data_IF_255903985111
#
_entry.id   IF_255903985111
#
_cell.length_a   1.000
_cell.length_b   1.000
_cell.length_c   1.000
_cell.angle_alpha   90.00
_cell.angle_beta   90.00
_cell.angle_gamma   90.00
#
_symmetry.space_group_name_H-M   'P 1'
#
loop_
_entity.id
_entity.type
_entity.pdbx_description
1 polymer ?
#
# COMPACT_ATOMS: atom_id res chain seq x y z
N UNK A 1 -13.72 3.67 -15.78
CA UNK A 1 -12.35 3.01 -16.59
C UNK A 1 -11.27 3.92 -16.18
N UNK A 2 -10.97 5.37 -16.37
CA UNK A 2 -9.24 6.11 -16.42
C UNK A 2 -8.94 6.15 -14.75
N UNK A 3 -10.35 6.23 -13.54
CA UNK A 3 -10.14 5.80 -12.78
C UNK A 3 -9.08 4.44 -11.79
N UNK A 4 -9.88 3.59 -12.94
CA UNK A 4 -9.49 1.99 -12.28
C UNK A 4 -7.89 2.29 -12.83
N UNK A 5 -7.46 2.32 -14.11
CA UNK A 5 -6.16 2.21 -14.25
C UNK A 5 -5.19 3.30 -13.58
N UNK A 6 -5.64 4.35 -13.22
CA UNK A 6 -4.66 5.28 -12.07
C UNK A 6 -4.47 4.73 -10.62
N UNK A 7 -5.69 4.65 -10.54
CA UNK A 7 -5.62 3.80 -9.35
C UNK A 7 -4.68 2.50 -9.18
N UNK A 8 -5.10 1.54 -9.82
CA UNK A 8 -4.31 -0.05 -10.01
C UNK A 8 -2.83 0.35 -10.51
N UNK A 9 -2.50 1.48 -10.87
CA UNK A 9 -1.31 2.13 -11.70
C UNK A 9 -0.23 2.40 -10.50
N UNK A 10 -0.70 2.76 -9.65
CA UNK A 10 0.03 3.55 -8.52
C UNK A 10 0.07 2.57 -7.72
N UNK A 11 -0.63 1.27 -7.12
CA UNK A 11 -0.47 0.55 -6.20
C UNK A 11 0.88 -0.76 -7.57
N UNK A 12 0.92 -0.42 -8.71
CA UNK A 12 2.10 -1.58 -9.09
C UNK A 12 2.87 -0.61 -9.62
N UNK A 13 3.31 1.12 -9.33
CA UNK A 13 3.99 1.58 -9.02
C UNK A 13 4.60 1.47 -8.26
N UNK A 14 4.15 1.30 -6.78
CA UNK A 14 4.31 1.53 -5.51
C UNK A 14 5.33 -0.12 -5.46
N UNK A 15 4.37 -0.83 -6.10
CA UNK A 15 5.17 -2.05 -5.40
C UNK A 15 6.44 -2.32 -5.88
N UNK A 16 6.25 -2.05 -7.38
CA UNK A 16 7.59 -2.22 -7.99
C UNK A 16 8.89 -1.33 -7.66
N UNK A 17 8.26 -0.57 -6.94
CA UNK A 17 9.60 0.97 -5.97
C UNK A 17 9.88 -0.28 -5.04
N UNK A 18 8.79 -1.10 -4.05
CA UNK A 18 9.41 -1.70 -3.07
C UNK A 18 10.33 -2.90 -3.18
N UNK A 19 10.15 -3.19 -4.72
CA UNK A 19 11.02 -4.14 -4.97
C UNK A 19 12.91 -3.32 -5.22
N UNK A 20 12.79 -2.11 -5.69
CA UNK A 20 13.96 -1.29 -6.20
C UNK A 20 14.69 -1.06 -4.78
N UNK A 21 13.87 -0.90 -3.42
CA UNK A 21 14.28 -0.39 -2.70
C UNK A 21 14.37 -1.65 -1.44
N UNK A 22 14.28 -2.79 -1.72
CA UNK A 22 13.96 -3.86 -0.83
C UNK A 22 14.77 -4.07 0.33
N UNK A 23 16.09 -3.20 0.13
CA UNK A 23 16.80 -3.82 1.46
C UNK A 23 16.89 -2.59 2.49
N UNK A 24 16.52 -1.73 1.72
CA UNK A 24 16.24 -0.50 2.82
C UNK A 24 15.12 -0.55 3.43
N UNK A 25 13.87 -1.03 2.87
CA UNK A 25 12.80 -1.29 3.29
C UNK A 25 12.85 -2.44 4.40
N UNK A 26 13.40 -3.58 4.18
CA UNK A 26 13.03 -4.47 4.99
C UNK A 26 13.79 -4.41 5.90
N UNK A 27 15.43 -3.70 6.30
CA UNK A 27 15.65 -3.02 7.06
C UNK A 27 14.91 -1.71 8.04
N UNK A 28 13.71 -1.29 7.40
CA UNK A 28 13.11 -0.37 8.54
C UNK A 28 12.21 -0.98 8.72
N UNK A 29 11.63 -2.23 8.39
CA UNK A 29 10.83 -3.23 9.01
C UNK A 29 11.40 -4.17 10.55
N UNK A 30 12.64 -4.35 9.81
CA UNK A 30 13.70 -5.15 11.24
C UNK A 30 13.92 -4.04 12.06
N UNK A 31 14.04 -2.79 11.86
CA UNK A 31 14.25 -1.88 12.96
C UNK A 31 12.56 -1.81 13.95
N UNK A 32 11.79 -1.84 12.98
CA UNK A 32 10.11 -1.95 13.87
C UNK A 32 10.19 -3.10 14.37
N UNK A 33 10.85 -3.86 14.51
CA UNK A 33 10.85 -5.34 15.47
C UNK A 33 9.90 -5.98 14.99
N UNK A 34 9.50 -6.24 13.64
CA UNK A 34 8.67 -7.25 12.64
C UNK A 34 9.31 -8.07 12.52
N UNK A 35 8.66 -9.61 12.75
CA UNK A 35 9.43 -10.71 12.50
C UNK A 35 9.35 -10.98 10.87
N UNK A 36 10.32 -11.64 10.37
CA UNK A 36 10.72 -12.13 8.75
C UNK A 36 10.43 -10.55 7.86
N UNK A 37 11.45 -10.03 8.06
CA UNK A 37 11.03 -8.36 7.30
C UNK A 37 11.13 -8.49 5.53
N UNK A 38 12.14 -9.67 5.47
CA UNK A 38 11.92 -9.75 4.15
C UNK A 38 10.59 -10.45 3.46
N UNK A 39 9.86 -11.30 4.29
CA UNK A 39 9.21 -12.11 3.44
C UNK A 39 7.61 -11.22 3.36
N UNK A 40 7.52 -10.47 4.71
CA UNK A 40 6.81 -9.25 4.94
C UNK A 40 6.38 -8.73 3.69
N UNK A 41 7.57 -7.66 3.35
CA UNK A 41 8.12 -7.18 2.11
C UNK A 41 7.23 -7.19 0.86
N UNK A 42 7.97 -9.06 0.54
CA UNK A 42 7.70 -9.53 -0.62
C UNK A 42 6.67 -10.08 -1.02
N UNK A 43 5.64 -10.38 0.01
CA UNK A 43 4.59 -10.77 0.23
C UNK A 43 3.50 -9.58 0.13
N UNK A 44 3.75 -8.78 0.74
CA UNK A 44 3.24 -7.11 0.40
C UNK A 44 3.59 -6.48 -0.89
N UNK A 45 4.61 -6.57 -1.45
CA UNK A 45 4.33 -5.47 -2.45
C UNK A 45 3.72 -6.74 -3.63
N UNK A 46 4.21 -8.20 -3.45
CA UNK A 46 3.56 -8.74 -5.02
C UNK A 46 1.60 -9.10 -4.22
N UNK A 47 1.24 -8.64 -2.92
CA UNK A 47 -0.16 -8.09 -3.20
C UNK A 47 -0.45 -6.91 -3.90
N UNK A 48 0.64 -6.07 -3.94
CA UNK A 48 0.44 -4.49 -4.30
C UNK A 48 0.59 -4.90 -6.21
N UNK A 49 1.06 -5.27 -6.93
CA UNK A 49 1.32 -5.50 -7.84
C UNK A 49 0.17 -6.56 -8.45
N UNK A 50 -0.09 -7.41 -8.15
CA UNK A 50 -1.32 -8.35 -8.47
C UNK A 50 -2.66 -7.84 -8.30
N UNK A 51 -2.82 -7.28 -6.87
CA UNK A 51 -4.20 -6.92 -6.80
C UNK A 51 -4.39 -5.51 -7.79
N UNK A 52 -3.49 -4.42 -7.62
CA UNK A 52 -3.19 -3.43 -8.87
C UNK A 52 -3.25 -3.60 -10.25
N UNK A 53 -3.07 -4.34 -11.05
CA UNK A 53 -2.61 -5.31 -12.11
C UNK A 53 -4.53 -5.39 -12.42
N UNK A 54 -5.23 -6.31 -11.53
CA UNK A 54 -6.47 -6.72 -11.18
C UNK A 54 -7.62 -5.49 -11.74
N UNK A 55 -6.77 -4.65 -10.51
CA UNK A 55 -7.75 -3.37 -10.72
C UNK A 55 -7.76 -2.64 -11.80
N UNK A 56 -6.77 -2.26 -12.11
CA UNK A 56 -6.30 -1.58 -13.39
C UNK A 56 -7.01 -2.30 -14.70
N UNK A 57 -7.20 -3.69 -15.13
CA UNK A 57 -7.48 -4.53 -16.05
C UNK A 57 -9.19 -5.15 -16.00
N UNK A 58 -9.28 -4.65 -14.43
CA UNK A 58 -10.86 -5.29 -14.44
C UNK A 58 -11.25 -6.28 -14.24
N UNK A 59 -9.95 -7.33 -13.86
CA UNK A 59 -10.12 -8.82 -13.44
C UNK A 59 -10.31 -9.01 -11.93
N UNK A 60 -11.58 -8.91 -11.34
CA UNK A 60 -12.06 -9.45 -9.71
C UNK A 60 -11.83 -7.99 -9.29
N UNK A 61 -12.01 -6.67 -10.02
CA UNK A 61 -12.07 -5.56 -9.01
C UNK A 61 -13.14 -5.25 -7.57
N UNK A 62 -13.95 -6.20 -7.30
CA UNK A 62 -14.19 -6.27 -5.89
C UNK A 62 -13.22 -6.81 -5.26
N UNK A 63 -12.83 -8.14 -5.32
CA UNK A 63 -11.27 -8.64 -4.87
C UNK A 63 -10.15 -7.82 -4.54
N UNK A 64 -10.01 -7.66 -5.76
CA UNK A 64 -8.59 -6.77 -6.14
C UNK A 64 -8.81 -5.35 -4.83
N UNK A 65 -9.96 -4.80 -4.94
CA UNK A 65 -10.14 -3.73 -4.27
C UNK A 65 -10.03 -3.65 -2.78
N UNK A 66 -10.76 -4.83 -2.30
CA UNK A 66 -10.57 -5.25 -0.60
C UNK A 66 -9.25 -5.74 -0.20
N UNK A 67 -8.50 -6.59 -0.98
CA UNK A 67 -7.30 -7.14 -0.86
C UNK A 67 -6.45 -5.63 -0.60
N UNK A 68 -6.88 -5.04 -1.38
CA UNK A 68 -5.98 -3.75 -1.22
C UNK A 68 -5.99 -2.43 -0.61
N UNK A 69 -7.69 -2.71 -0.09
CA UNK A 69 -7.27 -1.85 1.46
C UNK A 69 -7.13 -2.72 2.63
N UNK A 70 -7.34 -3.90 3.03
CA UNK A 70 -6.15 -4.71 3.57
C UNK A 70 -5.07 -3.63 3.52
N UNK A 71 -4.40 -4.69 2.78
CA UNK A 71 -2.92 -3.94 2.70
C UNK A 71 -2.53 -2.45 2.82
N UNK A 72 -3.42 -1.40 2.46
CA UNK A 72 -3.37 0.13 2.72
C UNK A 72 -3.73 0.25 4.50
N UNK A 73 -4.35 -0.52 5.09
CA UNK A 73 -4.55 -0.03 6.34
C UNK A 73 -3.18 -1.01 7.32
N UNK A 74 -2.76 -2.26 6.52
CA UNK A 74 -2.34 -2.59 7.39
C UNK A 74 -0.54 -2.08 7.18
N UNK A 75 -0.33 -1.88 6.09
CA UNK A 75 1.34 -0.91 5.51
C UNK A 75 1.19 0.70 6.41
N UNK A 76 -0.20 1.10 6.32
CA UNK A 76 -0.33 2.52 7.33
C UNK A 76 0.24 2.28 8.74
N UNK A 77 -0.66 1.55 9.39
CA UNK A 77 -0.52 0.99 10.63
C UNK A 77 1.34 0.42 10.88
N UNK A 78 1.96 -0.39 10.15
CA UNK A 78 3.22 -0.50 10.24
C UNK A 78 3.95 -0.02 9.95
N UNK A 79 4.09 1.49 8.82
CA UNK A 79 5.04 1.83 8.26
C UNK A 79 4.68 3.10 8.86
N UNK A 80 3.91 3.55 8.70
CA UNK A 80 3.11 5.20 8.76
C UNK A 80 3.07 5.28 10.08
N UNK A 81 3.53 5.19 11.51
CA UNK A 81 3.02 5.13 12.69
C UNK A 81 3.84 6.88 13.38
N UNK A 82 3.41 7.79 12.64
CA UNK A 82 3.88 8.92 13.10
C UNK A 82 3.79 9.14 14.44
N UNK A 83 2.62 8.61 14.84
CA UNK A 83 2.56 9.12 16.29
C UNK A 83 3.83 8.58 17.38
N UNK A 84 5.26 7.59 16.81
CA UNK A 84 6.49 7.47 17.02
C UNK A 84 7.48 8.26 16.94
N UNK A 85 7.01 9.20 16.17
CA UNK A 85 7.91 10.19 15.66
C UNK A 85 7.69 11.58 16.29
N UNK A 86 8.69 12.41 15.45
CA UNK A 86 8.05 14.01 16.08
C UNK A 86 9.07 14.86 15.10
N UNK A 87 8.93 16.11 14.84
CA UNK A 87 9.36 16.70 13.56
C UNK A 87 9.01 17.03 12.25
N UNK A 88 9.58 17.24 11.60
CA UNK A 88 9.69 16.74 10.21
C UNK A 88 8.89 15.41 9.92
N UNK A 89 9.69 14.25 10.32
CA UNK A 89 9.43 12.96 10.01
C UNK A 89 8.06 12.67 10.54
N UNK A 90 7.55 13.00 11.60
CA UNK A 90 6.17 13.34 11.79
C UNK A 90 4.93 13.30 10.93
N UNK A 91 5.26 14.72 10.44
CA UNK A 91 4.45 15.46 9.52
C UNK A 91 4.59 14.81 8.11
N UNK A 92 5.76 14.23 7.48
CA UNK A 92 6.00 13.56 6.15
C UNK A 92 5.21 12.32 6.41
N UNK A 93 5.00 11.31 7.35
CA UNK A 93 4.23 10.01 7.60
C UNK A 93 2.99 10.57 7.95
N UNK A 94 2.49 11.26 8.70
CA UNK A 94 1.12 11.96 9.02
C UNK A 94 0.48 12.47 7.86
N UNK A 95 0.93 13.02 6.49
CA UNK A 95 0.46 13.26 5.20
C UNK A 95 0.39 11.86 4.55
N UNK A 96 1.55 11.28 4.40
CA UNK A 96 1.14 10.08 3.51
C UNK A 96 -0.28 8.82 4.67
N UNK A 97 0.41 9.14 5.63
CA UNK A 97 -1.22 8.28 6.42
C UNK A 97 -2.27 8.92 5.50
N UNK A 98 -2.43 10.35 5.94
CA UNK A 98 -4.03 10.57 5.74
C UNK A 98 -3.49 10.68 3.87
N UNK A 99 -3.09 10.88 3.27
CA UNK A 99 -3.23 10.28 1.55
C UNK A 99 -4.09 8.77 2.05
N UNK A 100 -2.97 7.87 2.39
CA UNK A 100 -3.83 6.49 2.35
C UNK A 100 -5.34 6.81 3.08
N UNK A 101 -6.15 7.04 4.07
CA UNK A 101 -7.29 7.23 4.21
C UNK A 101 -7.90 7.58 2.61
N UNK A 102 -7.81 8.12 2.41
CA UNK A 102 -8.27 8.99 1.09
C UNK A 102 -8.15 7.37 -0.59
N UNK A 103 -7.21 6.91 -0.71
CA UNK A 103 -6.70 5.96 -0.89
C UNK A 103 -7.58 4.87 -0.48
N UNK A 104 -8.13 5.01 0.38
CA UNK A 104 -9.14 3.60 1.08
C UNK A 104 -10.45 3.90 0.63
N UNK A 105 -10.66 5.27 0.72
CA UNK A 105 -11.79 5.46 0.01
C UNK A 105 -12.26 5.59 -1.21
N UNK A 106 -11.13 5.32 -2.00
CA UNK A 106 -11.11 5.56 -3.78
C UNK A 106 -11.14 3.55 -3.56
N UNK A 107 -10.85 3.06 -3.33
CA UNK A 107 -10.71 1.50 -3.35
C UNK A 107 -12.08 1.30 -3.13
N UNK A 108 -12.93 1.42 -1.42
CA UNK A 108 -14.25 0.59 -1.79
C UNK A 108 -14.89 1.85 -2.60
N UNK A 109 -14.86 2.57 -2.84
CA UNK A 109 -15.57 3.07 -4.29
C UNK A 109 -15.64 2.36 -5.30
N UNK A 110 -14.11 1.82 -5.63
CA UNK A 110 -14.05 1.04 -7.04
C UNK A 110 -14.29 -0.42 -6.70
N UNK A 111 -14.54 -1.23 -5.21
CA UNK A 111 -15.04 -2.61 -4.96
C UNK A 111 -16.48 -2.07 -5.08
N UNK A 112 -17.24 -1.49 -5.45
CA UNK A 112 -18.32 -1.40 -5.41
C UNK A 112 -19.12 -1.41 -6.92
N UNK A 113 -19.94 -2.44 -7.34
CA UNK A 113 -20.05 -3.49 -8.51
C UNK A 113 -21.14 -1.79 -9.11
N UNK A 114 -21.00 -1.55 -10.16
CA UNK A 114 -21.32 -0.64 -10.87
C UNK A 114 -22.20 -1.31 -12.37
#
# INVERSE_FOLDING_TARGET
MLGFVLLGGVFVWAGAGHFLKFRTIAAQLAERHFPFPAVLLAAGSSVEIIAGLCLATGMGRPYASLALVVFTIAASVMMLDFWRYSGPERQGLRSAFTINIAVIGGLLLAANPH
#
